data_IF_039929941664
#
_entry.id   IF_039929941664
#
_cell.length_a   1.000
_cell.length_b   1.000
_cell.length_c   1.000
_cell.angle_alpha   90.00
_cell.angle_beta   90.00
_cell.angle_gamma   90.00
#
_symmetry.space_group_name_H-M   'P 1'
#
loop_
_entity.id
_entity.type
_entity.pdbx_description
1 polymer ?
#
# COMPACT_ATOMS: atom_id res chain seq x y z
N UNK A 1 -31.50 1.05 -0.02
CA UNK A 1 -31.06 1.55 1.16
C UNK A 1 -29.32 0.99 1.57
N UNK A 2 -28.50 2.20 2.03
CA UNK A 2 -27.52 1.44 1.94
C UNK A 2 -26.85 1.18 2.95
N UNK A 3 -26.70 -0.02 3.29
CA UNK A 3 -25.65 -1.25 3.94
C UNK A 3 -24.38 -0.64 4.88
N UNK A 4 -24.19 -0.50 5.97
CA UNK A 4 -22.66 -0.11 6.49
C UNK A 4 -21.48 -0.98 5.66
N UNK A 5 -21.62 -2.55 5.21
CA UNK A 5 -21.03 -3.27 5.29
C UNK A 5 -20.60 -2.65 3.72
N UNK A 6 -21.65 -2.40 2.61
CA UNK A 6 -21.46 -1.81 1.24
C UNK A 6 -20.46 -0.83 1.07
N UNK A 7 -20.79 0.11 2.25
CA UNK A 7 -20.48 1.64 2.38
C UNK A 7 -19.12 1.38 2.60
N UNK A 8 -18.39 0.26 3.92
CA UNK A 8 -17.26 0.15 3.89
C UNK A 8 -15.87 -1.18 2.82
N UNK A 9 -16.93 -1.21 1.97
CA UNK A 9 -16.39 -2.39 1.02
C UNK A 9 -16.15 -1.61 -0.45
N UNK A 10 -17.03 -0.50 -0.56
CA UNK A 10 -16.95 0.03 -1.68
C UNK A 10 -16.46 1.40 -1.80
N UNK A 11 -16.48 2.16 -0.74
CA UNK A 11 -15.67 3.80 -0.33
C UNK A 11 -14.82 3.49 -0.80
N UNK A 12 -14.40 4.54 -1.54
CA UNK A 12 -12.97 4.42 -2.11
C UNK A 12 -12.12 5.70 -0.83
N UNK A 13 -12.44 6.13 0.08
CA UNK A 13 -12.05 6.84 1.09
C UNK A 13 -11.43 6.39 2.61
N UNK A 14 -10.60 6.48 3.12
CA UNK A 14 -10.04 5.83 4.24
C UNK A 14 -11.04 6.08 5.53
N UNK A 15 -10.46 4.75 6.61
CA UNK A 15 -12.01 5.03 7.77
C UNK A 15 -11.95 6.92 8.67
N UNK A 16 -10.32 7.40 8.51
CA UNK A 16 -10.37 8.54 8.71
C UNK A 16 -11.28 9.64 8.24
N UNK A 17 -11.90 9.43 6.85
CA UNK A 17 -12.32 10.21 5.37
C UNK A 17 -14.04 10.16 5.96
N UNK A 18 -14.15 8.21 6.27
CA UNK A 18 -15.55 8.23 6.92
C UNK A 18 -15.86 9.11 8.81
N UNK A 19 -14.96 9.45 8.93
CA UNK A 19 -14.89 9.41 10.51
C UNK A 19 -15.20 10.59 10.58
N UNK A 20 -14.51 11.60 9.47
CA UNK A 20 -14.73 12.79 9.03
C UNK A 20 -16.29 13.13 8.28
N UNK A 21 -16.85 12.73 7.42
CA UNK A 21 -18.18 12.81 7.34
C UNK A 21 -19.30 12.55 8.39
N UNK A 22 -19.00 11.58 9.35
CA UNK A 22 -19.41 11.32 10.92
C UNK A 22 -19.42 12.77 11.40
N UNK A 23 -18.50 13.35 11.66
CA UNK A 23 -18.03 14.56 12.14
C UNK A 23 -19.43 15.74 11.41
N UNK A 24 -19.19 16.11 9.88
CA UNK A 24 -20.22 16.85 9.48
C UNK A 24 -21.43 16.77 9.61
N UNK A 25 -22.12 15.89 9.33
CA UNK A 25 -23.47 15.48 9.93
C UNK A 25 -24.36 15.62 10.91
N UNK A 26 -23.11 15.65 12.09
CA UNK A 26 -23.56 15.55 13.66
C UNK A 26 -23.37 17.01 13.17
N UNK A 27 -22.98 18.02 13.08
CA UNK A 27 -22.55 19.29 13.12
C UNK A 27 -23.49 20.19 12.62
N UNK A 28 -24.24 19.81 10.91
CA UNK A 28 -25.62 19.72 10.53
C UNK A 28 -26.76 19.36 11.16
N UNK A 29 -26.71 18.46 11.64
CA UNK A 29 -28.19 18.16 12.89
C UNK A 29 -28.18 18.86 13.92
N UNK A 30 -26.99 18.95 14.21
CA UNK A 30 -27.30 19.99 15.49
C UNK A 30 -27.32 21.82 15.15
N UNK A 31 -26.48 21.92 14.03
CA UNK A 31 -27.13 23.47 13.28
C UNK A 31 -28.44 23.48 13.32
N UNK A 32 -28.78 22.78 12.66
CA UNK A 32 -30.56 22.62 12.36
C UNK A 32 -31.39 22.47 13.39
N UNK A 33 -30.59 21.99 14.79
CA UNK A 33 -31.92 21.62 15.85
C UNK A 33 -31.83 23.08 16.66
N UNK A 34 -30.16 23.69 16.10
CA UNK A 34 -30.13 25.16 16.94
C UNK A 34 -30.91 26.15 16.40
N UNK A 35 -31.46 26.11 15.68
CA UNK A 35 -32.24 27.36 15.17
C UNK A 35 -33.54 27.69 16.05
N UNK A 36 -33.07 28.65 16.58
CA UNK A 36 -33.98 29.32 17.63
C UNK A 36 -35.52 29.56 17.20
N UNK A 37 -36.74 29.54 18.14
CA UNK A 37 -38.05 29.45 17.63
C UNK A 37 -37.58 31.22 17.31
N UNK A 38 -38.09 31.65 15.95
CA UNK A 38 -38.32 32.74 15.74
C UNK A 38 -37.09 33.71 14.78
N UNK A 39 -36.30 33.11 15.17
CA UNK A 39 -35.07 33.63 14.04
C UNK A 39 -35.07 33.38 12.30
N UNK A 40 -36.10 32.72 12.36
CA UNK A 40 -36.88 32.17 11.22
C UNK A 40 -38.00 32.03 11.30
N UNK A 41 -38.99 32.67 10.32
CA UNK A 41 -40.81 32.54 9.82
C UNK A 41 -40.58 31.41 9.47
N UNK A 42 -40.56 30.17 10.13
CA UNK A 42 -40.66 28.25 9.61
C UNK A 42 -42.03 28.45 9.96
N UNK A 43 -42.74 27.59 8.48
CA UNK A 43 -44.28 26.76 8.81
C UNK A 43 -44.13 25.64 9.62
N UNK A 44 -45.22 25.23 9.65
CA UNK A 44 -45.60 23.67 10.11
C UNK A 44 -44.75 22.81 9.06
N UNK A 45 -44.91 23.20 8.11
CA UNK A 45 -44.45 22.16 6.98
C UNK A 45 -42.53 22.07 6.92
N UNK A 46 -42.48 23.61 7.22
CA UNK A 46 -40.78 23.84 7.66
C UNK A 46 -40.22 23.21 8.62
N UNK A 47 -41.41 23.26 9.38
CA UNK A 47 -40.47 22.67 10.68
C UNK A 47 -40.55 20.80 10.48
N UNK A 48 -41.27 20.81 10.52
CA UNK A 48 -41.38 18.81 9.68
C UNK A 48 -40.32 18.29 8.81
N UNK A 49 -40.12 19.05 7.70
CA UNK A 49 -38.93 18.97 6.93
C UNK A 49 -37.74 18.62 7.56
N UNK A 50 -37.29 20.00 8.27
CA UNK A 50 -35.95 20.22 9.42
C UNK A 50 -36.33 18.58 10.24
N UNK A 51 -36.95 18.73 10.58
CA UNK A 51 -36.96 17.22 11.19
C UNK A 51 -36.58 15.98 10.97
N UNK A 52 -37.12 15.83 9.26
CA UNK A 52 -36.93 14.70 8.84
C UNK A 52 -35.41 14.79 8.20
N UNK A 53 -35.02 16.13 8.16
CA UNK A 53 -33.61 16.01 7.39
C UNK A 53 -32.41 15.50 8.57
N UNK A 54 -32.80 15.95 9.60
CA UNK A 54 -31.97 15.68 10.79
C UNK A 54 -32.42 14.28 11.44
N UNK A 55 -33.43 13.61 11.24
CA UNK A 55 -32.93 12.24 11.02
C UNK A 55 -32.61 11.62 9.82
N UNK A 56 -32.55 11.52 8.94
CA UNK A 56 -31.82 11.52 7.59
C UNK A 56 -29.85 11.91 8.16
N UNK A 57 -29.52 12.90 8.84
CA UNK A 57 -28.18 13.32 9.17
C UNK A 57 -28.07 12.42 10.21
N UNK A 58 -28.51 12.27 10.84
CA UNK A 58 -28.30 10.99 12.35
C UNK A 58 -28.16 9.65 11.54
N UNK A 59 -29.15 9.16 10.79
CA UNK A 59 -28.90 8.00 9.84
C UNK A 59 -27.56 7.96 9.61
N UNK A 60 -27.73 9.17 8.67
CA UNK A 60 -26.09 8.79 8.31
C UNK A 60 -24.94 8.90 8.59
N UNK A 61 -24.75 9.71 9.88
CA UNK A 61 -24.01 9.60 10.50
C UNK A 61 -24.09 8.55 11.42
N UNK A 62 -25.20 7.35 11.76
CA UNK A 62 -24.75 6.01 12.09
C UNK A 62 -23.55 5.41 11.03
N UNK A 63 -24.53 5.10 9.76
CA UNK A 63 -24.14 4.09 8.98
C UNK A 63 -22.90 4.47 8.65
N UNK A 64 -22.42 5.57 8.72
CA UNK A 64 -20.63 5.93 8.78
C UNK A 64 -19.90 5.78 9.28
N UNK A 65 -20.54 6.20 10.64
CA UNK A 65 -20.24 5.33 12.01
C UNK A 65 -19.38 3.65 11.81
N UNK A 66 -20.84 3.47 11.78
CA UNK A 66 -20.24 1.71 11.60
C UNK A 66 -19.39 1.54 10.73
N UNK A 67 -19.47 2.25 9.34
CA UNK A 67 -18.46 1.72 7.86
C UNK A 67 -16.94 1.89 8.48
N UNK A 68 -16.86 3.53 9.21
CA UNK A 68 -15.57 3.32 9.57
C UNK A 68 -14.96 3.02 10.58
N UNK A 69 -15.70 2.39 11.47
CA UNK A 69 -15.24 0.98 12.27
C UNK A 69 -14.80 -0.16 11.59
N UNK A 70 -15.55 -0.79 10.79
CA UNK A 70 -15.03 -1.50 9.95
C UNK A 70 -14.16 -1.87 9.13
N UNK A 71 -13.87 -0.55 8.58
CA UNK A 71 -12.48 0.06 7.67
C UNK A 71 -11.32 0.08 8.57
N UNK A 72 -11.63 0.91 9.52
CA UNK A 72 -10.31 0.74 10.59
C UNK A 72 -9.75 -0.69 10.52
N UNK A 73 -10.96 -1.41 10.80
CA UNK A 73 -10.67 -2.87 11.54
C UNK A 73 -9.53 -3.64 10.32
N UNK A 74 -10.14 -3.90 9.42
CA UNK A 74 -9.87 -3.48 7.91
C UNK A 74 -8.79 -3.21 7.33
N UNK A 75 -8.05 -2.14 7.58
CA UNK A 75 -7.03 -1.42 7.43
C UNK A 75 -5.73 -1.92 8.30
N UNK A 76 -6.28 -1.95 9.87
CA UNK A 76 -5.53 -2.54 11.09
C UNK A 76 -5.24 -3.87 10.53
N UNK A 77 -6.01 -4.73 10.03
CA UNK A 77 -5.68 -5.90 9.71
C UNK A 77 -4.62 -6.43 8.55
N UNK A 78 -4.50 -5.40 7.30
CA UNK A 78 -3.94 -5.14 6.21
C UNK A 78 -2.38 -5.18 6.79
N UNK A 79 -2.66 -3.72 7.30
CA UNK A 79 -1.03 -3.34 7.86
C UNK A 79 -0.28 -4.58 8.53
N UNK A 80 -1.29 -5.35 9.60
CA UNK A 80 -0.55 -6.37 10.09
C UNK A 80 0.00 -7.13 9.12
N UNK A 81 -0.97 -7.68 8.36
CA UNK A 81 -0.59 -8.83 7.36
C UNK A 81 0.58 -8.16 6.57
N UNK A 82 0.77 -7.05 5.82
CA UNK A 82 1.84 -6.26 5.45
C UNK A 82 3.17 -6.48 6.37
N UNK A 83 2.80 -6.21 7.39
CA UNK A 83 4.17 -6.51 8.23
C UNK A 83 4.34 -7.94 8.56
N UNK A 84 3.41 -8.83 8.59
CA UNK A 84 3.95 -10.09 8.70
C UNK A 84 4.40 -10.69 7.41
N UNK A 85 3.98 -10.11 6.32
CA UNK A 85 4.65 -10.33 4.96
C UNK A 85 6.24 -9.82 4.57
N UNK A 86 6.31 -8.48 5.37
CA UNK A 86 7.76 -7.98 5.23
C UNK A 86 8.95 -8.79 5.81
N UNK A 87 8.53 -9.01 7.43
CA UNK A 87 9.24 -10.30 7.65
C UNK A 87 9.65 -11.52 7.90
N UNK A 88 8.78 -12.57 6.80
CA UNK A 88 8.79 -13.42 5.97
C UNK A 88 9.20 -13.30 4.83
N UNK A 89 9.68 -12.12 4.27
CA UNK A 89 9.91 -11.87 3.02
C UNK A 89 11.69 -11.99 3.11
N UNK A 90 11.86 -11.21 4.12
CA UNK A 90 13.24 -11.24 5.04
C UNK A 90 14.07 -12.16 5.24
N UNK A 91 13.10 -13.13 6.07
CA UNK A 91 13.54 -14.52 6.66
C UNK A 91 14.05 -15.57 4.95
N UNK A 92 13.20 -15.22 3.88
CA UNK A 92 12.77 -15.44 2.72
C UNK A 92 14.29 -16.09 1.93
N UNK A 93 14.15 -16.56 0.75
CA UNK A 93 15.26 -16.95 -0.26
C UNK A 93 15.73 -15.78 -1.03
N UNK A 94 14.57 -14.70 -1.16
CA UNK A 94 14.39 -13.66 -1.79
C UNK A 94 15.50 -12.66 -1.09
N UNK A 95 15.85 -12.75 0.52
CA UNK A 95 16.57 -11.74 1.24
C UNK A 95 17.78 -12.12 0.85
N UNK A 96 18.27 -13.61 0.57
CA UNK A 96 19.40 -14.30 0.31
C UNK A 96 20.40 -13.99 -0.80
N UNK A 97 19.29 -13.16 -1.96
CA UNK A 97 20.30 -13.42 -3.01
C UNK A 97 21.22 -12.39 -3.02
N UNK A 98 22.90 -11.97 -3.24
CA UNK A 98 23.83 -12.10 -3.35
C UNK A 98 24.30 -11.51 -4.57
N UNK A 99 24.13 -12.24 -5.34
CA UNK A 99 24.79 -12.22 -6.68
C UNK A 99 24.13 -11.12 -7.86
N UNK A 100 24.97 -9.91 -8.15
CA UNK A 100 24.31 -9.03 -9.68
C UNK A 100 23.40 -9.27 -10.15
N UNK A 101 23.83 -10.22 -11.16
CA UNK A 101 22.62 -10.64 -11.64
C UNK A 101 21.23 -11.20 -11.19
N UNK A 102 21.26 -12.13 -9.88
CA UNK A 102 20.18 -12.51 -9.25
C UNK A 102 19.23 -11.19 -9.02
N UNK A 103 19.89 -10.23 -8.45
CA UNK A 103 19.72 -8.92 -7.53
C UNK A 103 18.52 -8.20 -8.76
N UNK A 104 19.45 -8.08 -10.05
CA UNK A 104 18.74 -7.64 -11.35
C UNK A 104 18.02 -7.98 -11.83
N UNK A 105 17.84 -9.33 -11.74
CA UNK A 105 16.84 -10.29 -12.02
C UNK A 105 15.55 -9.98 -11.02
N UNK A 106 15.72 -10.03 -9.78
CA UNK A 106 14.95 -9.58 -8.83
C UNK A 106 13.92 -8.31 -8.90
N UNK A 107 14.80 -7.53 -8.69
CA UNK A 107 14.61 -6.09 -9.10
C UNK A 107 13.47 -6.05 -10.72
N UNK A 108 13.94 -6.74 -11.88
CA UNK A 108 13.15 -6.51 -13.15
C UNK A 108 11.87 -6.86 -12.54
N UNK A 109 11.59 -8.03 -11.61
CA UNK A 109 10.24 -8.51 -11.14
C UNK A 109 9.02 -7.74 -11.33
N UNK A 110 9.88 -6.58 -9.56
CA UNK A 110 9.43 -5.84 -8.49
C UNK A 110 8.96 -4.46 -9.44
N UNK A 111 10.18 -4.20 -10.19
CA UNK A 111 10.14 -2.75 -10.32
C UNK A 111 11.03 -2.32 -11.96
N UNK A 112 10.57 -3.13 -13.24
CA UNK A 112 11.33 -3.17 -14.42
C UNK A 112 11.10 -2.24 -14.58
N UNK A 113 10.63 -1.06 -14.96
CA UNK A 113 10.82 0.55 -15.18
C UNK A 113 12.01 1.07 -14.29
N UNK A 114 11.96 1.05 -13.21
CA UNK A 114 13.13 1.57 -12.38
C UNK A 114 14.50 1.09 -12.74
N UNK A 115 14.67 -0.26 -13.45
CA UNK A 115 16.04 -0.44 -14.51
C UNK A 115 16.51 0.19 -15.76
N UNK A 116 14.72 0.41 -16.28
CA UNK A 116 14.82 1.03 -17.58
C UNK A 116 15.04 2.79 -17.35
N UNK A 117 14.62 3.50 -15.76
CA UNK A 117 14.55 4.50 -15.89
C UNK A 117 15.39 5.03 -14.50
N UNK A 118 16.22 4.49 -13.67
CA UNK A 118 17.06 5.09 -13.27
C UNK A 118 18.20 5.96 -13.62
N UNK A 119 18.74 6.74 -12.88
CA UNK A 119 20.28 7.30 -13.46
C UNK A 119 20.76 6.13 -13.71
N UNK A 120 21.70 6.40 -14.94
CA UNK A 120 22.62 5.88 -15.63
C UNK A 120 23.51 4.88 -14.68
N UNK A 121 23.55 3.72 -14.13
CA UNK A 121 24.53 3.14 -13.53
C UNK A 121 26.53 3.89 -14.17
N UNK A 122 26.16 4.41 -13.99
CA UNK A 122 27.71 5.10 -14.25
C UNK A 122 28.49 5.97 -13.25
N UNK A 123 28.37 5.60 -12.35
CA UNK A 123 29.42 5.67 -10.84
C UNK A 123 28.83 4.43 -10.06
N UNK A 124 30.00 4.19 -9.12
CA UNK A 124 29.76 3.20 -7.85
C UNK A 124 28.90 3.77 -6.94
N UNK A 125 28.39 4.59 -6.81
CA UNK A 125 27.49 5.16 -5.39
C UNK A 125 25.75 4.68 -6.34
N UNK A 126 25.80 4.99 -7.54
CA UNK A 126 24.65 4.08 -8.50
C UNK A 126 24.34 3.25 -8.55
N UNK A 127 25.62 2.11 -8.97
CA UNK A 127 26.03 0.92 -8.18
C UNK A 127 25.18 -0.10 -7.17
N UNK A 128 26.27 0.90 -6.15
CA UNK A 128 25.87 0.73 -4.44
C UNK A 128 24.05 0.83 -4.22
N UNK A 129 23.58 1.98 -4.25
CA UNK A 129 22.42 2.07 -4.29
C UNK A 129 21.49 0.93 -4.94
N UNK A 130 21.77 0.91 -6.17
CA UNK A 130 21.02 -0.09 -6.96
C UNK A 130 20.55 -1.60 -6.02
N UNK A 131 22.14 -2.46 -5.74
CA UNK A 131 22.30 -3.92 -5.30
C UNK A 131 21.62 -4.18 -3.83
N UNK A 132 21.94 -2.64 -3.03
CA UNK A 132 21.79 -2.54 -1.85
C UNK A 132 20.36 -1.67 -1.83
N UNK A 133 20.15 -0.66 -1.92
CA UNK A 133 18.85 0.27 -1.58
C UNK A 133 17.49 -0.02 -2.13
N UNK A 134 17.62 0.07 -3.66
CA UNK A 134 16.42 -0.52 -4.73
C UNK A 134 16.11 -2.39 -4.59
N UNK A 135 17.03 -2.69 -4.08
CA UNK A 135 17.26 -4.30 -3.75
C UNK A 135 15.81 -4.30 -2.70
N UNK A 136 16.94 -3.58 -1.74
CA UNK A 136 15.91 -4.22 0.03
C UNK A 136 14.28 -3.01 -0.44
N UNK A 137 14.44 -1.88 -0.92
CA UNK A 137 12.92 -1.19 -1.68
C UNK A 137 11.88 -2.59 -1.58
N UNK A 138 12.70 -2.87 -3.05
CA UNK A 138 11.71 -4.08 -3.88
C UNK A 138 11.33 -5.44 -2.85
N UNK A 139 12.11 -5.63 -2.53
CA UNK A 139 11.98 -6.74 -1.37
C UNK A 139 11.52 -6.45 -0.23
N UNK A 140 11.14 -5.36 0.90
CA UNK A 140 10.73 -5.23 1.66
C UNK A 140 9.18 -4.13 1.30
N UNK A 141 9.13 -3.13 0.35
CA UNK A 141 7.76 -2.42 0.08
C UNK A 141 7.28 -3.45 -1.17
N UNK A 142 7.79 -3.63 -2.33
CA UNK A 142 7.01 -4.32 -3.29
C UNK A 142 6.48 -5.34 -3.08
N UNK A 143 7.49 -6.54 -3.09
CA UNK A 143 6.97 -8.12 -2.75
C UNK A 143 6.12 -8.13 -1.55
N UNK A 144 6.91 -7.64 -0.69
CA UNK A 144 6.37 -7.95 1.10
C UNK A 144 4.19 -7.18 0.57
N UNK A 145 4.33 -6.20 0.15
CA UNK A 145 2.79 -5.61 -0.05
C UNK A 145 2.07 -6.13 -1.46
N UNK A 146 2.39 -6.95 -2.38
CA UNK A 146 2.07 -7.24 -3.15
C UNK A 146 1.26 -9.01 -2.93
N UNK A 147 2.56 -9.46 -1.62
CA UNK A 147 2.34 -10.99 -0.69
C UNK A 147 0.74 -10.50 -0.01
N UNK A 148 0.94 -9.56 0.95
CA UNK A 148 -0.21 -9.44 1.57
C UNK A 148 -0.90 -8.96 1.18
N UNK A 149 -1.41 -8.21 -0.35
CA UNK A 149 -3.01 -8.03 -0.70
C UNK A 149 -3.14 -9.45 -1.72
N UNK A 150 -2.49 -10.71 -1.86
CA UNK A 150 -2.99 -11.66 -2.06
C UNK A 150 -4.17 -12.57 -0.99
N UNK A 151 -4.90 -13.12 -1.02
CA UNK A 151 -5.68 -13.56 -0.48
C UNK A 151 -5.76 -15.15 0.67
N UNK A 152 -4.78 -16.16 -0.13
CA UNK A 152 -4.06 -16.61 -0.06
C UNK A 152 -2.65 -16.45 1.19
N UNK A 153 -2.66 -18.31 2.17
CA UNK A 153 -1.61 -17.83 3.17
C UNK A 153 -0.40 -17.15 2.57
N UNK A 154 0.09 -16.32 3.62
CA UNK A 154 1.76 -15.68 3.22
C UNK A 154 3.02 -16.59 2.50
N UNK A 155 2.91 -17.66 3.19
CA UNK A 155 3.52 -18.69 2.88
C UNK A 155 3.77 -19.09 1.40
N UNK A 156 2.39 -19.80 1.01
CA UNK A 156 2.24 -20.57 -0.07
C UNK A 156 2.55 -19.21 -1.26
N UNK A 157 1.96 -18.04 -0.96
CA UNK A 157 2.00 -17.09 -1.66
C UNK A 157 3.69 -16.49 -2.15
N UNK A 158 3.98 -16.82 -1.09
CA UNK A 158 5.64 -16.36 -1.13
C UNK A 158 6.54 -17.94 -2.21
N UNK A 159 5.72 -18.85 -1.82
CA UNK A 159 6.46 -20.02 -2.64
C UNK A 159 6.40 -19.78 -3.85
N UNK A 160 5.24 -19.87 -3.92
CA UNK A 160 4.60 -19.46 -5.87
C UNK A 160 5.98 -18.63 -6.55
N UNK A 161 5.76 -17.51 -5.88
CA UNK A 161 6.12 -16.18 -6.35
C UNK A 161 7.85 -16.75 -6.30
N UNK A 162 8.67 -17.23 -5.38
CA UNK A 162 10.08 -18.08 -5.80
C UNK A 162 9.97 -18.53 -7.20
N UNK A 163 9.24 -19.86 -6.81
CA UNK A 163 9.21 -20.48 -7.83
C UNK A 163 8.49 -19.86 -9.64
N UNK A 164 7.98 -19.09 -9.42
CA UNK A 164 8.21 -17.76 -10.66
C UNK A 164 9.26 -17.39 -11.17
N UNK A 165 10.19 -17.29 -10.30
CA UNK A 165 11.07 -16.09 -9.99
C UNK A 165 11.85 -16.98 -10.70
N UNK A 166 12.58 -18.36 -10.11
CA UNK A 166 13.33 -19.43 -10.51
C UNK A 166 12.78 -19.52 -11.88
N UNK A 167 11.64 -19.72 -12.46
CA UNK A 167 11.71 -19.79 -14.00
C UNK A 167 11.89 -18.19 -15.00
N UNK A 168 11.78 -17.49 -14.43
CA UNK A 168 11.74 -16.26 -15.07
C UNK A 168 13.41 -15.79 -14.71
N UNK A 169 13.84 -15.87 -14.29
CA UNK A 169 15.17 -15.37 -13.86
C UNK A 169 16.46 -15.55 -14.78
N UNK A 170 16.49 -16.64 -15.81
CA UNK A 170 17.01 -16.45 -16.36
C UNK A 170 16.86 -15.81 -17.57
N UNK A 171 15.84 -15.47 -18.47
CA UNK A 171 14.82 -14.68 -19.62
C UNK A 171 15.99 -13.14 -19.14
N UNK A 172 15.63 -13.28 -17.57
CA UNK A 172 15.42 -11.54 -17.21
C UNK A 172 17.62 -11.08 -17.02
N UNK A 173 17.76 -12.43 -16.53
CA UNK A 173 19.29 -12.18 -16.55
C UNK A 173 19.87 -11.76 -18.50
N UNK A 174 19.19 -12.44 -19.18
CA UNK A 174 19.93 -12.05 -20.39
C UNK A 174 19.34 -10.86 -21.08
N UNK A 175 18.37 -10.49 -20.75
CA UNK A 175 17.57 -9.29 -21.01
C UNK A 175 18.53 -7.87 -20.79
N UNK A 176 19.10 -8.13 -18.90
CA UNK A 176 19.28 -7.16 -18.55
C UNK A 176 21.39 -6.83 -18.30
N UNK A 177 21.71 -8.27 -19.39
CA UNK A 177 23.20 -8.50 -19.34
C UNK A 177 24.27 -7.60 -19.29
N UNK A 178 23.24 -5.86 -19.88
CA UNK A 178 24.68 -4.63 -19.95
C UNK A 178 24.09 -4.23 -19.07
N UNK A 179 22.93 -3.56 -18.55
CA UNK A 179 23.10 -3.36 -16.63
C UNK A 179 23.86 -4.33 -15.82
N UNK A 180 23.90 -5.56 -15.66
CA UNK A 180 24.58 -6.24 -15.11
C UNK A 180 26.17 -6.68 -15.11
N UNK A 181 26.74 -6.12 -16.52
CA UNK A 181 28.38 -5.77 -16.76
C UNK A 181 28.41 -4.39 -16.25
N UNK A 182 27.18 -3.31 -15.98
CA UNK A 182 28.00 -2.01 -15.70
C UNK A 182 28.07 -2.11 -14.07
N UNK A 183 27.08 -2.71 -13.67
CA UNK A 183 27.31 -3.01 -11.88
C UNK A 183 28.29 -3.72 -11.83
N UNK A 184 28.69 -5.10 -12.36
CA UNK A 184 29.86 -5.50 -11.73
C UNK A 184 31.16 -4.54 -11.95
N UNK A 185 31.34 -3.67 -13.35
CA UNK A 185 32.53 -3.07 -13.76
C UNK A 185 32.26 -2.15 -12.19
N UNK A 186 31.26 -1.11 -12.25
CA UNK A 186 31.49 -0.16 -10.60
C UNK A 186 31.52 -0.65 -9.75
N UNK A 187 31.11 -1.46 -9.38
CA UNK A 187 31.38 -2.28 -7.86
C UNK A 187 32.88 -2.69 -7.20
N UNK A 188 33.67 -3.33 -9.04
CA UNK A 188 35.09 -4.03 -9.04
C UNK A 188 35.93 -3.17 -8.86
N UNK A 189 35.49 -1.71 -8.68
CA UNK A 189 35.96 -0.31 -8.93
C UNK A 189 36.77 0.31 -7.94
N UNK A 190 35.39 -0.19 -6.04
CA UNK A 190 35.34 0.12 -4.94
C UNK A 190 35.95 -0.45 -4.41
N UNK A 191 37.23 -0.55 -3.43
CA UNK A 191 37.56 -1.28 -2.50
C UNK A 191 37.25 -1.42 -1.48
N UNK A 192 36.36 -1.07 -0.99
CA UNK A 192 35.05 -1.03 0.13
C UNK A 192 33.64 -1.65 -0.33
N UNK A 193 33.60 -2.37 -1.13
CA UNK A 193 32.55 -2.85 -2.13
C UNK A 193 32.60 -4.22 -1.80
N UNK A 194 33.31 -5.08 -0.72
CA UNK A 194 32.74 -6.27 -0.36
C UNK A 194 31.50 -6.21 -0.10
N UNK A 195 30.81 -7.58 -1.46
CA UNK A 195 29.69 -8.02 -1.19
C UNK A 195 29.11 -8.89 0.15
N UNK A 196 29.62 -8.63 0.92
CA UNK A 196 30.15 -9.99 2.14
C UNK A 196 29.99 -9.05 2.94
N UNK A 197 29.18 -8.01 3.60
CA UNK A 197 29.28 -7.36 4.79
C UNK A 197 27.95 -6.86 4.71
N UNK A 198 26.91 -7.67 4.94
CA UNK A 198 25.27 -7.43 5.37
C UNK A 198 25.02 -9.42 6.01
#
# INVERSE_FOLDING_TARGET
MFNEKELAARSLGTSRDMAAHVARFRRLATGIRNIQPGLLDLTGDDRTALAEAVAVLDRAASVCGKAAKLKALGEKQHEKRVADARELVLASNFAKLRAVDDVVAFVATQASYQITQSPRIDNVYAARYFVRDLFGICLTTSLASEIARQPAPLHVTLELRWAEFLCGAPALKDRYAVTISDLLRFLASDPGATVNRV
#
